data_IF_428936603197
#
_entry.id   IF_428936603197
#
_cell.length_a   1.000
_cell.length_b   1.000
_cell.length_c   1.000
_cell.angle_alpha   90.00
_cell.angle_beta   90.00
_cell.angle_gamma   90.00
#
_symmetry.space_group_name_H-M   'P 1'
#
loop_
_entity.id
_entity.type
_entity.pdbx_description
1 polymer ?
#
# COMPACT_ATOMS: atom_id res chain seq x y z
N UNK A 1 42.87 -9.75 9.32
CA UNK A 1 41.44 -10.75 8.95
C UNK A 1 40.53 -9.87 8.18
N UNK A 2 40.15 -10.48 6.96
CA UNK A 2 39.91 -10.19 6.13
C UNK A 2 38.18 -10.16 6.11
N UNK A 3 37.60 -8.82 5.91
CA UNK A 3 36.59 -8.42 5.32
C UNK A 3 36.33 -9.13 4.42
N UNK A 4 35.25 -10.43 4.58
CA UNK A 4 34.33 -11.05 3.67
C UNK A 4 33.19 -9.94 3.15
N UNK A 5 33.66 -9.09 2.30
CA UNK A 5 32.11 -8.45 1.59
C UNK A 5 31.57 -9.84 0.90
N UNK A 6 30.65 -9.83 1.73
CA UNK A 6 28.81 -10.64 1.49
C UNK A 6 28.30 -9.49 0.23
N UNK A 7 28.74 -9.97 -1.25
CA UNK A 7 28.08 -9.69 -2.48
C UNK A 7 26.94 -9.79 -1.96
N UNK A 8 25.94 -8.58 -2.03
CA UNK A 8 24.77 -8.51 -1.81
C UNK A 8 24.29 -9.09 -3.02
N UNK A 9 23.62 -10.35 -3.70
CA UNK A 9 23.25 -10.70 -4.49
C UNK A 9 22.24 -9.86 -5.32
N UNK A 10 22.48 -9.23 -6.06
CA UNK A 10 21.56 -8.15 -6.95
C UNK A 10 20.47 -8.97 -7.33
N UNK A 11 18.89 -8.14 -7.49
CA UNK A 11 18.12 -8.80 -7.70
C UNK A 11 17.82 -8.50 -9.34
N UNK A 12 17.40 -9.88 -10.20
CA UNK A 12 17.19 -9.84 -11.46
C UNK A 12 16.16 -9.37 -11.57
N UNK A 13 15.44 -9.32 -13.19
CA UNK A 13 14.58 -8.66 -13.59
C UNK A 13 13.30 -9.50 -13.29
N UNK A 14 13.31 -10.23 -13.45
CA UNK A 14 12.00 -11.61 -13.03
C UNK A 14 11.60 -10.97 -11.68
N UNK A 15 12.87 -11.73 -10.56
CA UNK A 15 12.34 -10.71 -9.24
C UNK A 15 11.87 -9.61 -9.09
N UNK A 16 12.02 -8.51 -9.58
CA UNK A 16 11.86 -7.46 -9.54
C UNK A 16 10.06 -7.31 -9.92
N UNK A 17 9.87 -8.27 -11.09
CA UNK A 17 8.26 -7.51 -12.06
C UNK A 17 7.53 -8.93 -10.04
N UNK A 18 8.10 -10.06 -9.76
CA UNK A 18 7.50 -11.44 -8.80
C UNK A 18 7.32 -9.78 -7.67
N UNK A 19 8.55 -9.40 -6.93
CA UNK A 19 8.37 -8.30 -5.66
C UNK A 19 7.49 -7.13 -6.04
N UNK A 20 7.54 -6.55 -7.21
CA UNK A 20 6.64 -5.76 -7.65
C UNK A 20 4.89 -5.88 -7.43
N UNK A 21 4.74 -7.13 -8.49
CA UNK A 21 3.45 -7.67 -7.82
C UNK A 21 3.12 -8.38 -6.57
N UNK A 22 4.33 -8.32 -5.68
CA UNK A 22 3.98 -9.32 -4.55
C UNK A 22 3.40 -8.02 -3.40
N UNK A 23 4.13 -6.58 -3.66
CA UNK A 23 4.61 -5.41 -2.93
C UNK A 23 3.06 -5.30 -3.18
N UNK A 24 2.43 -4.91 -3.82
CA UNK A 24 1.25 -4.11 -4.39
C UNK A 24 0.00 -4.94 -4.22
N UNK A 25 -0.21 -6.68 -4.26
CA UNK A 25 -1.33 -7.17 -4.10
C UNK A 25 -1.91 -6.96 -2.58
N UNK A 26 -2.67 -6.82 -2.07
CA UNK A 26 -2.47 -6.69 -0.38
C UNK A 26 -4.46 -6.72 -0.63
N UNK A 27 -4.49 -6.83 0.98
CA UNK A 27 -5.95 -6.97 1.97
C UNK A 27 -6.68 -5.99 1.05
N UNK A 28 -6.72 -5.48 0.06
CA UNK A 28 -7.50 -4.47 -0.81
C UNK A 28 -8.43 -5.02 -1.63
N UNK A 29 -7.37 -6.25 -1.90
CA UNK A 29 -8.72 -6.71 -3.15
C UNK A 29 -9.39 -7.62 -2.36
N UNK A 30 -9.45 -8.30 -1.60
CA UNK A 30 -9.88 -9.30 -0.65
C UNK A 30 -11.37 -8.56 -0.37
N UNK A 31 -10.98 -7.07 -0.08
CA UNK A 31 -12.37 -6.83 0.78
C UNK A 31 -12.89 -5.42 -0.04
N UNK A 32 -12.24 -5.25 -0.44
CA UNK A 32 -12.67 -3.27 -1.23
C UNK A 32 -13.80 -3.84 -2.86
N UNK A 33 -13.46 -4.68 -3.39
CA UNK A 33 -14.63 -5.07 -4.48
C UNK A 33 -16.18 -4.49 -3.75
N UNK A 34 -16.44 -4.77 -2.72
CA UNK A 34 -18.55 -4.43 -2.41
C UNK A 34 -17.89 -2.74 -1.97
N UNK A 35 -16.90 -2.12 -1.78
CA UNK A 35 -16.83 -0.81 -1.46
C UNK A 35 -17.18 -0.20 -2.68
N UNK A 36 -16.54 -0.24 -4.30
CA UNK A 36 -16.47 -0.05 -5.01
C UNK A 36 -17.96 -0.10 -5.81
N UNK A 37 -18.45 -1.49 -5.31
CA UNK A 37 -19.95 -1.97 -5.87
C UNK A 37 -20.97 -0.84 -5.15
N UNK A 38 -20.59 -0.60 -3.93
CA UNK A 38 -21.79 -0.35 -3.32
C UNK A 38 -21.76 2.05 -3.65
N UNK A 39 -20.68 1.59 -3.84
CA UNK A 39 -20.02 3.43 -4.59
C UNK A 39 -20.52 3.94 -5.57
N UNK A 40 -20.27 3.20 -6.36
CA UNK A 40 -20.61 3.18 -7.99
C UNK A 40 -20.90 2.29 -8.92
N UNK A 41 -21.31 1.27 -8.24
CA UNK A 41 -22.13 0.38 -8.71
C UNK A 41 -20.83 -0.63 -9.65
N UNK A 42 -21.89 -1.41 -11.14
CA UNK A 42 -21.13 -1.64 -11.96
C UNK A 42 -19.80 -1.07 -12.61
N UNK A 43 -20.15 0.24 -12.83
CA UNK A 43 -18.87 0.75 -13.32
C UNK A 43 -18.05 1.45 -12.49
N UNK A 44 -17.81 0.71 -11.28
CA UNK A 44 -16.29 0.94 -10.82
C UNK A 44 -15.01 0.19 -11.21
N UNK A 45 -15.64 -0.72 -11.83
CA UNK A 45 -14.60 -1.44 -12.97
C UNK A 45 -14.16 -0.26 -13.83
N UNK A 46 -14.78 1.23 -13.96
CA UNK A 46 -13.93 2.55 -14.66
C UNK A 46 -13.00 2.93 -13.62
N UNK A 47 -13.44 3.29 -12.90
CA UNK A 47 -12.82 3.64 -11.16
C UNK A 47 -11.50 2.94 -10.98
N UNK A 48 -11.46 1.65 -11.01
CA UNK A 48 -10.34 0.92 -10.90
C UNK A 48 -9.28 1.14 -12.17
N UNK A 49 -9.73 1.29 -13.18
CA UNK A 49 -9.28 1.41 -14.12
C UNK A 49 -8.41 3.05 -14.26
N UNK A 50 -9.11 3.76 -13.93
CA UNK A 50 -8.63 5.10 -13.32
C UNK A 50 -7.43 5.20 -12.31
N UNK A 51 -7.72 4.67 -11.27
CA UNK A 51 -6.92 4.06 -10.38
C UNK A 51 -5.80 3.39 -11.07
N UNK A 52 -5.38 2.51 -11.66
CA UNK A 52 -4.60 2.09 -12.26
C UNK A 52 -3.67 2.78 -13.33
N UNK A 53 -4.25 3.67 -13.79
CA UNK A 53 -3.62 4.82 -14.69
C UNK A 53 -2.96 5.81 -13.92
N UNK A 54 -3.70 6.40 -12.65
CA UNK A 54 -3.13 7.11 -11.77
C UNK A 54 -1.79 6.67 -11.18
N UNK A 55 -2.07 5.29 -10.80
CA UNK A 55 -0.86 4.49 -10.12
C UNK A 55 0.38 4.86 -11.03
N UNK A 56 0.14 4.37 -12.26
CA UNK A 56 1.36 4.01 -13.42
C UNK A 56 1.95 5.61 -13.64
N UNK A 57 0.95 6.64 -13.32
CA UNK A 57 1.62 7.88 -13.73
C UNK A 57 2.48 8.30 -12.58
N UNK A 58 2.39 8.02 -11.18
CA UNK A 58 2.89 8.44 -10.06
C UNK A 58 4.11 7.24 -10.29
N UNK A 59 3.92 5.96 -10.62
CA UNK A 59 4.69 5.20 -9.92
C UNK A 59 6.22 5.50 -11.56
N UNK A 60 6.08 6.15 -12.79
CA UNK A 60 6.58 6.72 -13.83
C UNK A 60 7.64 7.77 -13.20
N UNK A 61 6.94 8.89 -12.52
CA UNK A 61 7.31 9.58 -11.53
C UNK A 61 8.50 9.00 -10.89
N UNK A 62 8.14 7.79 -10.25
CA UNK A 62 9.11 7.42 -9.11
C UNK A 62 10.57 7.08 -9.96
N UNK A 63 10.21 6.11 -10.84
CA UNK A 63 11.13 5.58 -11.83
C UNK A 63 12.11 6.53 -12.26
N UNK A 64 11.59 7.84 -13.14
CA UNK A 64 12.32 8.94 -13.49
C UNK A 64 13.34 9.75 -12.38
N UNK A 65 12.35 9.55 -10.91
CA UNK A 65 13.78 10.65 -10.09
C UNK A 65 14.18 9.37 -9.89
N UNK A 66 14.37 8.02 -9.59
CA UNK A 66 15.64 6.83 -9.18
C UNK A 66 16.22 7.30 -9.88
N UNK A 67 16.09 7.47 -11.48
CA UNK A 67 17.33 7.49 -12.29
C UNK A 67 18.19 8.55 -11.97
N UNK A 68 17.81 9.62 -11.40
CA UNK A 68 19.03 10.50 -11.15
C UNK A 68 20.12 10.03 -10.06
N UNK A 69 19.82 9.30 -9.15
CA UNK A 69 20.54 8.56 -7.95
C UNK A 69 21.15 7.34 -8.16
N UNK A 70 22.34 6.79 -7.55
CA UNK A 70 22.49 5.36 -7.45
C UNK A 70 22.65 5.10 -6.39
N UNK A 71 21.98 5.86 -5.03
CA UNK A 71 21.42 5.06 -3.73
C UNK A 71 19.96 5.15 -3.38
N UNK A 72 19.79 4.08 -2.67
CA UNK A 72 18.47 3.78 -2.39
C UNK A 72 17.95 5.02 -1.34
N UNK A 73 16.82 5.34 -1.36
CA UNK A 73 16.06 6.66 -0.67
C UNK A 73 14.78 6.90 -1.02
N UNK A 74 14.43 6.58 -2.12
CA UNK A 74 12.71 7.27 -2.20
C UNK A 74 11.97 8.22 -2.62
N UNK A 75 10.99 8.54 -1.71
CA UNK A 75 10.51 10.03 -2.02
C UNK A 75 11.74 10.86 -0.94
N UNK A 76 11.68 10.12 -0.09
CA UNK A 76 12.75 11.26 1.28
C UNK A 76 13.77 11.88 0.36
N UNK A 77 14.37 11.34 -0.40
CA UNK A 77 16.17 11.57 -0.78
C UNK A 77 15.25 12.87 -1.91
N UNK A 78 14.41 12.27 -3.15
CA UNK A 78 14.02 13.18 -4.26
C UNK A 78 13.18 14.63 -3.53
N UNK A 79 12.69 14.74 -2.58
CA UNK A 79 11.91 15.73 -1.31
C UNK A 79 13.37 16.60 -1.51
N UNK A 80 13.97 16.16 -0.32
CA UNK A 80 16.08 16.70 0.33
C UNK A 80 16.25 16.95 -0.70
N UNK A 81 16.40 16.54 -2.16
CA UNK A 81 17.38 17.02 -3.38
C UNK A 81 16.29 18.22 -3.80
N UNK A 82 15.42 17.97 -4.19
CA UNK A 82 14.75 19.08 -5.16
C UNK A 82 14.31 20.38 -4.44
N UNK A 83 13.72 20.11 -3.16
CA UNK A 83 12.85 20.96 -1.76
C UNK A 83 13.94 21.46 -1.05
N UNK A 84 14.95 20.50 -0.63
CA UNK A 84 16.03 21.35 0.71
C UNK A 84 15.74 20.15 1.52
N UNK A 85 16.30 20.84 2.78
CA UNK A 85 16.35 19.55 4.30
C UNK A 85 14.46 19.62 4.78
N UNK A 86 14.26 20.61 5.23
CA UNK A 86 12.86 21.01 5.44
C UNK A 86 11.86 19.48 4.99
N UNK A 87 11.23 19.89 3.60
CA UNK A 87 10.71 19.22 2.63
C UNK A 87 10.81 17.69 3.12
N UNK A 88 12.18 17.24 2.71
CA UNK A 88 13.07 16.13 2.78
C UNK A 88 12.67 15.33 4.74
N UNK A 89 12.92 16.04 5.24
CA UNK A 89 12.84 15.93 6.88
C UNK A 89 10.84 15.50 6.73
N UNK A 90 9.88 16.13 6.37
CA UNK A 90 8.42 15.95 6.24
C UNK A 90 8.52 14.90 5.32
N UNK A 91 8.89 14.53 4.71
CA UNK A 91 8.34 13.60 3.57
C UNK A 91 8.89 11.90 4.08
N UNK A 92 10.27 12.14 5.00
CA UNK A 92 11.14 11.04 5.68
C UNK A 92 9.71 11.12 7.14
N UNK A 93 9.56 11.66 7.75
CA UNK A 93 8.12 11.68 8.88
C UNK A 93 7.25 10.93 8.73
N UNK A 94 6.43 11.92 7.44
CA UNK A 94 5.64 10.97 7.12
C UNK A 94 5.41 9.40 6.37
N UNK A 95 6.47 9.40 5.70
CA UNK A 95 6.96 7.99 5.22
C UNK A 95 6.58 6.94 6.67
N UNK A 96 7.35 7.37 7.72
CA UNK A 96 7.10 6.41 8.66
C UNK A 96 5.17 6.21 9.32
N UNK A 97 4.94 7.43 9.07
CA UNK A 97 2.93 7.62 9.63
C UNK A 97 2.34 6.90 8.48
N UNK A 98 2.54 6.78 7.45
CA UNK A 98 1.96 6.13 6.41
C UNK A 98 2.33 4.34 6.84
N UNK A 99 3.56 3.82 7.30
CA UNK A 99 3.58 2.81 7.33
C UNK A 99 2.36 2.23 8.87
N UNK A 100 2.83 3.32 9.64
CA UNK A 100 1.90 2.92 11.00
C UNK A 100 0.14 2.78 10.27
N UNK A 101 -0.41 4.08 9.91
CA UNK A 101 -1.81 3.89 9.15
C UNK A 101 -1.72 2.47 8.43
N UNK A 102 -0.66 2.39 7.57
CA UNK A 102 -0.92 0.79 6.60
C UNK A 102 -1.00 -0.19 7.86
N UNK A 103 -0.35 -0.51 8.37
CA UNK A 103 -0.11 -1.59 9.49
C UNK A 103 -1.47 -1.66 10.50
N UNK A 104 -1.91 -0.38 11.05
CA UNK A 104 -3.31 -0.75 11.75
C UNK A 104 -4.67 -0.81 10.27
N UNK A 105 -4.61 -0.49 9.34
CA UNK A 105 -5.57 -0.80 8.13
C UNK A 105 -5.26 -2.52 8.09
N UNK A 106 -4.10 -3.07 8.26
CA UNK A 106 -4.31 -4.08 8.13
C UNK A 106 -4.69 -4.99 9.37
N UNK A 107 -4.21 -4.66 10.50
CA UNK A 107 -4.91 -5.60 11.78
C UNK A 107 -6.45 -5.51 11.12
N UNK A 108 -6.90 -4.10 11.54
CA UNK A 108 -8.88 -4.04 11.03
C UNK A 108 -8.88 -4.40 9.24
N UNK A 109 -8.02 -4.86 8.42
CA UNK A 109 -8.34 -5.92 7.76
C UNK A 109 -8.85 -7.38 7.84
N UNK A 110 -7.69 -7.96 8.52
CA UNK A 110 -7.39 -9.30 9.00
C UNK A 110 -9.20 -9.39 10.17
N UNK A 111 -9.33 -8.11 11.27
CA UNK A 111 -10.39 -8.70 12.21
C UNK A 111 -11.96 -8.29 11.17
N UNK A 112 -11.81 -7.90 10.03
CA UNK A 112 -13.35 -8.05 9.03
C UNK A 112 -13.36 -9.08 8.62
N UNK A 113 -12.17 -9.79 8.33
CA UNK A 113 -12.13 -11.24 7.55
C UNK A 113 -12.49 -12.23 8.45
N UNK A 114 -11.87 -12.15 9.34
CA UNK A 114 -12.42 -13.52 10.55
C UNK A 114 -13.86 -12.85 10.58
N UNK A 115 -14.45 -11.68 11.11
CA UNK A 115 -15.68 -11.49 10.99
C UNK A 115 -16.66 -11.94 10.18
N UNK A 116 -16.52 -11.76 8.76
CA UNK A 116 -16.82 -12.12 7.49
C UNK A 116 -17.16 -13.46 7.55
N UNK A 117 -15.60 -14.17 7.85
CA UNK A 117 -15.91 -15.88 7.64
C UNK A 117 -16.58 -16.68 8.84
N UNK A 118 -16.17 -15.22 10.10
CA UNK A 118 -17.06 -16.52 11.48
C UNK A 118 -17.98 -15.65 11.73
N UNK A 119 -19.39 -15.79 11.66
CA UNK A 119 -20.42 -14.48 12.07
C UNK A 119 -20.81 -14.38 13.29
N UNK A 120 -19.94 -15.13 14.38
CA UNK A 120 -19.66 -15.30 16.32
C UNK A 120 -18.22 -13.95 16.44
N UNK A 121 -17.85 -14.00 15.64
CA UNK A 121 -16.83 -12.74 15.60
C UNK A 121 -16.69 -11.35 14.55
N UNK A 122 -18.34 -11.25 14.75
CA UNK A 122 -18.62 -10.05 13.44
C UNK A 122 -19.02 -8.71 14.63
N UNK A 123 -18.97 -8.83 15.49
CA UNK A 123 -19.04 -7.94 16.82
C UNK A 123 -18.22 -6.80 16.67
N UNK A 124 -18.78 -5.75 17.96
CA UNK A 124 -17.50 -4.82 17.97
C UNK A 124 -16.44 -5.23 18.84
N UNK A 125 -16.41 -6.18 19.62
CA UNK A 125 -16.23 -6.24 20.94
C UNK A 125 -14.96 -7.43 20.38
N UNK A 126 -15.62 -8.28 19.54
CA UNK A 126 -14.79 -9.59 18.95
C UNK A 126 -13.12 -8.91 18.19
N UNK A 127 -14.42 -7.90 17.10
CA UNK A 127 -13.26 -7.16 16.23
C UNK A 127 -11.96 -6.22 17.45
N UNK A 128 -12.13 -6.05 18.54
CA UNK A 128 -11.28 -5.18 18.90
C UNK A 128 -10.21 -6.69 19.49
N UNK A 129 -11.00 -7.19 20.02
CA UNK A 129 -10.48 -8.59 20.92
C UNK A 129 -9.25 -9.25 19.85
N UNK A 130 -9.73 -9.01 18.85
CA UNK A 130 -9.26 -9.76 17.75
C UNK A 130 -7.49 -8.66 16.92
N UNK A 131 -8.03 -7.39 17.08
CA UNK A 131 -7.09 -6.58 16.79
C UNK A 131 -5.79 -6.60 18.17
N UNK A 132 -6.56 -6.71 19.61
CA UNK A 132 -5.33 -6.17 20.67
C UNK A 132 -4.16 -7.77 20.46
N UNK A 133 -5.02 -9.26 20.17
CA UNK A 133 -5.03 -10.49 20.19
C UNK A 133 -3.19 -10.36 18.73
N UNK A 134 -3.71 -9.91 18.09
CA UNK A 134 -2.62 -9.69 16.57
C UNK A 134 -1.49 -9.18 17.48
N UNK A 135 -2.08 -7.79 17.53
CA UNK A 135 -0.69 -6.99 18.19
C UNK A 135 0.10 -7.50 19.09
N UNK A 136 -0.27 -7.99 19.98
CA UNK A 136 0.35 -9.03 21.18
C UNK A 136 1.22 -9.34 20.71
N UNK A 137 0.71 -10.74 19.83
CA UNK A 137 1.27 -11.64 19.06
C UNK A 137 2.42 -11.17 18.62
N UNK A 138 2.01 -10.10 17.46
CA UNK A 138 3.34 -9.49 16.57
C UNK A 138 3.96 -8.92 17.58
N UNK A 139 3.77 -7.98 17.89
CA UNK A 139 5.24 -7.30 18.97
C UNK A 139 5.61 -8.20 19.65
N UNK A 140 5.53 -8.95 20.31
CA UNK A 140 6.37 -10.63 20.98
C UNK A 140 6.98 -11.26 19.80
N UNK A 141 6.97 -11.41 18.75
CA UNK A 141 7.15 -11.93 17.65
C UNK A 141 8.70 -10.79 17.60
N UNK A 142 8.09 -10.25 16.71
CA UNK A 142 9.40 -8.73 16.79
C UNK A 142 10.29 -8.65 17.52
N UNK A 143 9.96 -8.60 18.86
CA UNK A 143 10.90 -8.35 20.12
C UNK A 143 11.55 -9.35 20.41
N UNK A 144 11.11 -10.96 20.25
CA UNK A 144 12.38 -11.86 20.33
C UNK A 144 12.97 -11.88 19.37
N UNK A 145 13.42 -11.10 18.29
CA UNK A 145 14.60 -11.26 17.53
C UNK A 145 14.63 -12.27 16.59
N UNK A 146 13.08 -13.07 16.00
CA UNK A 146 13.02 -14.12 15.12
C UNK A 146 13.21 -13.01 13.49
N UNK A 147 13.87 -14.06 12.58
CA UNK A 147 14.51 -13.43 11.29
C UNK A 147 13.37 -14.57 10.67
N UNK A 148 11.99 -14.16 10.75
CA UNK A 148 10.88 -15.45 9.87
C UNK A 148 11.08 -14.97 8.27
N UNK A 149 11.61 -13.96 7.68
CA UNK A 149 11.50 -13.29 6.48
C UNK A 149 11.26 -14.16 5.42
N UNK A 150 11.76 -15.15 5.48
CA UNK A 150 12.11 -15.56 3.73
C UNK A 150 11.10 -16.62 3.48
N UNK A 151 10.84 -17.66 4.64
CA UNK A 151 10.21 -18.59 4.12
C UNK A 151 8.54 -18.00 4.31
N UNK A 152 7.88 -17.68 6.01
CA UNK A 152 6.99 -16.87 5.29
C UNK A 152 6.43 -15.92 4.42
N UNK A 153 7.45 -14.69 3.49
CA UNK A 153 6.94 -14.30 2.83
C UNK A 153 6.45 -15.19 1.48
N UNK A 154 7.43 -16.26 1.06
CA UNK A 154 6.79 -16.97 -0.29
C UNK A 154 5.50 -17.73 0.43
N UNK A 155 5.23 -18.37 1.76
CA UNK A 155 4.06 -19.13 2.17
C UNK A 155 2.97 -17.77 1.52
N UNK A 156 3.27 -16.36 2.13
CA UNK A 156 2.24 -15.34 1.95
C UNK A 156 1.29 -15.10 0.76
N UNK A 157 3.03 -14.99 -0.02
CA UNK A 157 3.01 -14.65 -1.94
C UNK A 157 2.03 -15.60 -2.54
N UNK A 158 2.45 -16.96 -2.53
CA UNK A 158 1.07 -18.37 -2.85
C UNK A 158 0.08 -17.89 -1.98
N UNK A 159 -0.79 -18.16 -0.86
CA UNK A 159 -2.00 -18.04 0.40
C UNK A 159 -2.30 -16.74 -0.45
N UNK A 160 -1.84 -15.84 -1.35
CA UNK A 160 -2.67 -14.45 -1.79
C UNK A 160 -2.83 -14.69 -2.94
N UNK A 161 -2.19 -14.86 -4.04
CA UNK A 161 -2.26 -15.21 -5.25
C UNK A 161 -3.46 -16.67 -5.95
N UNK A 162 -3.06 -17.40 -5.07
CA UNK A 162 -4.00 -19.04 -5.53
C UNK A 162 -5.36 -18.33 -5.32
N UNK A 163 -5.81 -17.70 -4.32
CA UNK A 163 -7.40 -17.68 -4.05
C UNK A 163 -7.64 -16.52 -5.04
N UNK A 164 -7.29 -15.21 -5.46
CA UNK A 164 -7.47 -14.89 -6.58
C UNK A 164 -7.28 -15.33 -7.79
N UNK A 165 -6.39 -15.82 -8.57
CA UNK A 165 -6.70 -16.79 -9.66
C UNK A 165 -7.85 -17.39 -9.35
N UNK A 166 -7.77 -18.12 -8.79
CA UNK A 166 -8.94 -19.54 -8.47
C UNK A 166 -10.80 -18.72 -8.79
N UNK A 167 -10.66 -17.14 -7.94
CA UNK A 167 -11.73 -16.31 -8.00
C UNK A 167 -12.08 -15.97 -9.74
N UNK A 168 -10.71 -15.54 -9.76
CA UNK A 168 -11.15 -15.23 -11.67
C UNK A 168 -11.87 -16.51 -12.54
N UNK A 169 -10.71 -17.45 -12.50
CA UNK A 169 -10.93 -18.81 -13.43
C UNK A 169 -12.09 -19.38 -13.20
N UNK A 170 -11.84 -19.58 -11.59
CA UNK A 170 -13.62 -20.67 -11.88
C UNK A 170 -14.88 -19.33 -12.15
N UNK A 171 -15.07 -18.16 -11.35
CA UNK A 171 -15.68 -17.27 -11.74
C UNK A 171 -16.09 -16.99 -13.15
N UNK A 172 -15.34 -16.51 -14.20
CA UNK A 172 -15.51 -16.31 -15.41
C UNK A 172 -16.64 -16.87 -16.02
N UNK A 173 -16.51 -18.15 -15.69
CA UNK A 173 -17.72 -19.24 -16.30
C UNK A 173 -19.23 -19.13 -15.84
N UNK A 174 -19.36 -18.49 -14.33
CA UNK A 174 -20.67 -17.86 -13.73
C UNK A 174 -21.12 -16.40 -13.87
N UNK A 175 -20.58 -15.91 -15.04
CA UNK A 175 -20.55 -14.65 -14.97
C UNK A 175 -22.17 -14.45 -15.60
N UNK A 176 -22.93 -13.58 -14.67
CA UNK A 176 -24.54 -12.96 -15.51
C UNK A 176 -24.78 -11.85 -16.53
N UNK A 177 -24.74 -11.84 -17.36
CA UNK A 177 -24.46 -10.45 -17.91
C UNK A 177 -25.48 -9.40 -17.31
N UNK A 178 -26.74 -9.97 -17.12
CA UNK A 178 -27.97 -9.34 -16.53
C UNK A 178 -27.51 -8.56 -14.91
N UNK A 179 -25.82 -9.04 -14.37
CA UNK A 179 -25.90 -7.64 -12.98
C UNK A 179 -24.90 -7.10 -13.10
N UNK A 180 -24.58 -6.75 -14.85
CA UNK A 180 -24.16 -5.14 -15.21
C UNK A 180 -25.12 -4.31 -15.63
N UNK A 181 -26.16 -4.76 -15.67
CA UNK A 181 -27.24 -3.75 -16.10
C UNK A 181 -28.05 -3.40 -15.32
N UNK A 182 -28.43 -1.99 -15.32
CA UNK A 182 -27.85 -0.69 -15.67
C UNK A 182 -26.44 -0.44 -14.78
N UNK A 183 -25.12 -0.72 -16.10
CA UNK A 183 -24.04 -0.16 -15.88
C UNK A 183 -23.81 0.93 -15.25
N UNK A 184 -24.45 1.86 -15.96
CA UNK A 184 -24.46 3.32 -14.88
C UNK A 184 -25.14 3.27 -14.30
N UNK A 185 -25.74 3.25 -12.72
CA UNK A 185 -26.56 3.73 -11.68
C UNK A 185 -26.63 5.41 -11.37
N UNK A 186 -27.92 5.60 -12.19
CA UNK A 186 -27.87 7.15 -11.97
C UNK A 186 -27.35 7.68 -10.82
N UNK A 187 -27.93 6.90 -9.31
CA UNK A 187 -28.14 7.62 -8.15
C UNK A 187 -26.46 7.30 -7.45
N UNK A 188 -26.10 6.54 -8.09
CA UNK A 188 -24.34 6.22 -7.81
C UNK A 188 -23.45 6.64 -8.54
N UNK A 189 -23.64 6.83 -10.05
CA UNK A 189 -22.81 7.58 -11.13
C UNK A 189 -22.66 9.51 -11.13
N UNK A 190 -21.94 9.52 -9.94
CA UNK A 190 -21.80 11.23 -9.36
C UNK A 190 -20.55 11.42 -9.34
N UNK A 191 -20.09 12.54 -9.78
CA UNK A 191 -18.95 12.97 -9.28
C UNK A 191 -18.23 12.88 -7.50
N UNK A 192 -18.83 13.24 -7.09
CA UNK A 192 -18.63 12.48 -5.62
C UNK A 192 -18.28 11.56 -5.15
N UNK A 193 -19.46 10.49 -5.76
CA UNK A 193 -19.47 9.13 -5.88
C UNK A 193 -18.06 8.92 -6.44
N UNK A 194 -17.88 9.24 -7.05
CA UNK A 194 -16.92 8.45 -8.11
C UNK A 194 -15.78 9.00 -7.22
N UNK A 195 -15.23 9.71 -6.92
CA UNK A 195 -14.27 10.82 -6.29
C UNK A 195 -13.55 9.72 -4.95
N UNK A 196 -14.56 9.70 -4.62
CA UNK A 196 -14.58 8.57 -3.19
C UNK A 196 -14.59 7.04 -3.08
N UNK A 197 -15.29 6.59 -4.80
CA UNK A 197 -14.80 4.91 -5.04
C UNK A 197 -13.50 5.56 -5.45
N UNK A 198 -12.78 6.10 -5.96
CA UNK A 198 -11.65 6.53 -6.65
C UNK A 198 -10.04 6.21 -4.84
N UNK A 199 -10.68 7.37 -4.77
CA UNK A 199 -9.24 7.43 -3.33
C UNK A 199 -9.38 5.94 -2.74
N UNK A 200 -10.86 5.37 -1.91
CA UNK A 200 -10.79 4.53 -1.54
C UNK A 200 -9.87 3.01 -2.12
N UNK A 201 -10.66 2.72 -3.77
CA UNK A 201 -9.87 1.74 -4.06
C UNK A 201 -8.38 1.86 -4.41
N UNK A 202 -8.19 3.35 -4.50
CA UNK A 202 -6.62 3.58 -4.90
C UNK A 202 -5.53 2.78 -3.96
N UNK A 203 -6.12 2.53 -2.87
CA UNK A 203 -5.54 1.95 -1.83
C UNK A 203 -5.15 0.07 -2.08
N UNK A 204 -5.57 -0.03 -2.69
CA UNK A 204 -5.25 -1.38 -3.70
C UNK A 204 -4.08 -1.49 -4.31
N UNK A 205 -3.73 -0.15 -4.72
CA UNK A 205 -2.77 -0.32 -6.12
C UNK A 205 -1.18 0.39 -4.79
N UNK A 206 -1.43 0.72 -3.71
CA UNK A 206 -0.66 1.47 -2.71
C UNK A 206 0.96 -0.25 -2.74
N UNK A 207 2.10 -0.03 -2.38
CA UNK A 207 3.06 -0.72 -2.63
C UNK A 207 3.94 -0.49 -3.53
N UNK A 208 3.67 -0.21 -4.75
CA UNK A 208 4.72 -0.08 -5.58
C UNK A 208 6.08 0.97 -5.60
N UNK A 209 5.89 1.88 -4.57
CA UNK A 209 6.69 2.54 -3.71
C UNK A 209 7.98 1.50 -3.15
N UNK A 210 7.55 0.51 -2.35
CA UNK A 210 8.60 -0.58 -2.21
C UNK A 210 10.04 -0.89 -3.42
N UNK A 211 9.31 -1.26 -4.37
CA UNK A 211 9.74 -1.61 -5.96
C UNK A 211 11.03 -0.11 -5.68
N UNK A 212 11.16 1.04 -5.90
CA UNK A 212 11.32 2.16 -5.91
C UNK A 212 12.46 2.36 -4.64
N UNK A 213 12.26 1.96 -3.48
CA UNK A 213 13.06 1.83 -2.35
C UNK A 213 14.16 1.27 -2.61
N UNK A 214 14.02 0.08 -2.85
CA UNK A 214 15.18 -1.61 -3.25
C UNK A 214 16.04 -1.09 -4.55
N UNK A 215 15.85 0.21 -5.23
CA UNK A 215 16.26 0.29 -6.59
C UNK A 215 17.92 0.12 -6.23
N UNK A 216 18.57 0.20 -4.95
CA UNK A 216 20.16 -0.21 -4.84
C UNK A 216 20.31 -1.70 -5.11
N UNK A 217 19.36 -2.51 -4.69
CA UNK A 217 20.06 -4.15 -4.70
C UNK A 217 19.59 -4.59 -5.70
N UNK A 218 19.36 -4.10 -6.91
CA UNK A 218 18.80 -4.06 -8.49
C UNK A 218 20.07 -4.18 -9.51
N UNK A 219 19.67 -5.07 -10.42
CA UNK A 219 21.01 -5.02 -11.40
C UNK A 219 20.31 -3.52 -12.47
N UNK A 220 21.28 -2.90 -13.54
CA UNK A 220 20.90 -2.23 -14.11
C UNK A 220 19.39 -1.30 -14.10
N UNK A 221 19.12 -0.61 -12.87
CA UNK A 221 18.42 0.27 -12.07
C UNK A 221 17.53 0.98 -13.18
N UNK A 222 18.55 1.87 -13.62
CA UNK A 222 17.95 2.61 -14.91
C UNK A 222 17.35 2.43 -16.16
N UNK A 223 17.39 0.65 -16.46
CA UNK A 223 16.68 0.24 -17.42
C UNK A 223 15.28 -0.71 -16.85
N UNK A 224 15.79 -1.96 -15.92
CA UNK A 224 15.07 -2.66 -14.93
C UNK A 224 13.87 -2.02 -14.33
N UNK A 225 14.20 -1.19 -13.44
CA UNK A 225 13.12 -0.71 -12.56
C UNK A 225 12.09 0.08 -13.26
N UNK A 226 12.09 0.84 -14.32
CA UNK A 226 10.93 1.81 -15.50
C UNK A 226 9.84 0.07 -15.87
N UNK A 227 10.08 -0.59 -16.08
CA UNK A 227 10.01 -1.81 -16.73
C UNK A 227 9.73 -2.58 -15.99
N UNK A 228 10.00 -3.20 -14.54
CA UNK A 228 9.45 -3.88 -13.82
C UNK A 228 8.17 -3.10 -13.52
N UNK A 229 8.18 -1.70 -12.90
CA UNK A 229 6.78 -1.06 -12.25
C UNK A 229 5.97 -1.18 -13.20
N UNK A 230 6.40 -1.06 -14.67
CA UNK A 230 5.05 -1.22 -15.86
C UNK A 230 4.71 -2.50 -16.26
N UNK A 231 5.43 -3.34 -15.54
CA UNK A 231 4.93 -4.81 -16.23
C UNK A 231 4.20 -5.54 -14.75
N UNK A 232 4.67 -5.06 -13.14
CA UNK A 232 3.75 -5.28 -12.18
C UNK A 232 2.68 -4.63 -11.90
N UNK A 233 2.53 -3.44 -12.06
CA UNK A 233 1.30 -2.62 -12.01
C UNK A 233 0.05 -2.84 -13.25
N UNK A 234 0.71 -3.44 -14.32
CA UNK A 234 -0.09 -3.70 -15.56
C UNK A 234 -0.70 -4.95 -15.05
N UNK A 235 -0.07 -5.80 -15.27
CA UNK A 235 -0.78 -7.20 -14.40
C UNK A 235 -1.46 -7.01 -13.05
N UNK A 236 -1.02 -6.29 -12.26
CA UNK A 236 -1.57 -6.01 -10.96
C UNK A 236 -3.35 -5.17 -11.71
N UNK A 237 -3.64 -3.73 -12.37
CA UNK A 237 -4.30 -3.89 -12.97
C UNK A 237 -5.32 -4.44 -13.70
N UNK A 238 -4.72 -5.35 -14.26
CA UNK A 238 -5.47 -6.55 -15.15
C UNK A 238 -6.26 -7.46 -14.43
N UNK A 239 -5.57 -8.19 -13.25
CA UNK A 239 -5.64 -9.05 -11.76
C UNK A 239 -7.36 -8.33 -11.80
N UNK A 240 -7.09 -7.15 -10.98
CA UNK A 240 -7.80 -6.55 -10.32
C UNK A 240 -9.35 -6.06 -10.95
N UNK A 241 -9.49 -5.96 -12.01
CA UNK A 241 -10.12 -5.65 -13.36
C UNK A 241 -10.87 -7.01 -13.07
N UNK A 242 -9.80 -8.15 -13.85
CA UNK A 242 -10.63 -9.40 -13.85
C UNK A 242 -11.53 -9.93 -12.43
N UNK A 243 -11.26 -9.59 -11.38
CA UNK A 243 -11.42 -9.97 -10.10
C UNK A 243 -13.11 -9.13 -9.74
N UNK A 244 -13.49 -7.94 -10.16
CA UNK A 244 -13.99 -6.98 -10.24
C UNK A 244 -14.69 -7.42 -10.88
N UNK A 245 -14.95 -7.36 -12.52
CA UNK A 245 -15.86 -8.41 -13.61
C UNK A 245 -16.80 -9.49 -12.93
N UNK A 246 -16.02 -10.13 -12.10
CA UNK A 246 -15.81 -11.96 -11.92
C UNK A 246 -16.83 -11.44 -10.68
N UNK A 247 -16.51 -10.80 -9.86
CA UNK A 247 -17.58 -10.49 -8.55
C UNK A 247 -18.58 -9.68 -8.63
N UNK A 248 -18.52 -9.08 -9.94
CA UNK A 248 -19.69 -8.44 -10.30
C UNK A 248 -20.78 -9.35 -11.25
N UNK A 249 -19.99 -9.70 -11.60
CA UNK A 249 -20.82 -10.80 -12.86
C UNK A 249 -21.24 -12.00 -12.01
N UNK A 250 -20.60 -12.41 -11.09
CA UNK A 250 -21.23 -13.54 -10.27
C UNK A 250 -22.91 -12.92 -9.35
N UNK A 251 -22.07 -12.38 -8.24
CA UNK A 251 -22.98 -11.85 -6.87
C UNK A 251 -24.18 -10.56 -7.46
N UNK A 252 -23.87 -10.02 -9.10
CA UNK A 252 -24.53 -8.59 -9.01
C UNK A 252 -24.79 -7.68 -7.92
N UNK A 253 -26.01 -7.27 -7.37
CA UNK A 253 -26.25 -6.24 -6.49
C UNK A 253 -25.67 -6.61 -4.58
N UNK A 254 -25.57 -7.65 -4.33
CA UNK A 254 -25.45 -8.62 -3.43
C UNK A 254 -23.99 -8.47 -2.92
N UNK A 255 -22.81 -7.91 -4.25
CA UNK A 255 -21.65 -7.87 -3.87
C UNK A 255 -21.75 -6.65 -2.66
N UNK A 256 -22.35 -5.51 -3.20
CA UNK A 256 -22.40 -4.00 -2.41
C UNK A 256 -22.40 -4.55 -0.80
N UNK A 257 -23.37 -5.53 -0.55
CA UNK A 257 -23.30 -5.82 1.37
C UNK A 257 -22.48 -7.01 1.21
N UNK A 258 -21.51 -7.41 1.18
CA UNK A 258 -20.60 -8.50 1.02
C UNK A 258 -19.46 -8.14 2.25
N UNK A 259 -19.14 -8.51 3.02
CA UNK A 259 -18.11 -7.93 3.32
C UNK A 259 -16.78 -9.16 3.72
N UNK A 260 -16.90 -10.08 2.76
CA UNK A 260 -15.90 -11.02 1.72
C UNK A 260 -16.18 -11.47 0.86
N UNK A 261 -16.11 -10.12 0.20
CA UNK A 261 -16.27 -10.45 -1.43
C UNK A 261 -15.54 -11.75 -2.31
N UNK A 262 -14.83 -11.79 -2.15
CA UNK A 262 -14.07 -13.15 -2.85
C UNK A 262 -14.52 -14.66 -2.06
N UNK A 263 -14.65 -14.53 -0.88
CA UNK A 263 -15.41 -16.26 -0.70
C UNK A 263 -17.01 -16.06 -1.03
N UNK A 264 -17.47 -14.72 -1.07
CA UNK A 264 -19.11 -14.93 -1.13
C UNK A 264 -19.30 -15.34 -2.55
N UNK A 265 -18.28 -14.70 -3.58
CA UNK A 265 -18.37 -15.32 -5.29
C UNK A 265 -18.05 -16.68 -5.19
N UNK A 266 -16.82 -17.02 -4.52
CA UNK A 266 -16.31 -18.44 -4.66
C UNK A 266 -17.61 -19.53 -4.09
N UNK A 267 -18.36 -18.69 -3.42
CA UNK A 267 -19.71 -19.69 -2.56
C UNK A 267 -20.58 -19.74 -3.45
N UNK A 268 -20.79 -19.08 -4.45
CA UNK A 268 -21.84 -18.77 -5.60
C UNK A 268 -21.45 -19.63 -6.56
N UNK A 269 -20.15 -19.85 -7.00
CA UNK A 269 -19.69 -20.73 -8.16
C UNK A 269 -19.37 -22.17 -7.29
N UNK A 270 -18.63 -22.34 -6.55
CA UNK A 270 -18.53 -23.84 -5.76
C UNK A 270 -18.65 -24.05 -4.51
N UNK A 271 -19.93 -23.17 -3.91
CA UNK A 271 -20.65 -23.82 -2.59
C UNK A 271 -19.26 -23.78 -1.72
N UNK A 272 -19.70 -24.27 -0.31
CA UNK A 272 -19.38 -24.42 0.71
C UNK A 272 -17.41 -24.62 0.75
N UNK A 273 -17.09 -25.63 -0.23
CA UNK A 273 -15.98 -25.90 -0.78
C UNK A 273 -15.04 -24.57 -1.57
N UNK A 274 -15.49 -24.44 -2.19
CA UNK A 274 -14.95 -22.71 -2.43
C UNK A 274 -14.93 -21.88 -1.44
N UNK A 275 -15.79 -22.05 -0.77
CA UNK A 275 -15.54 -20.29 -0.05
C UNK A 275 -14.68 -20.71 1.05
N UNK A 276 -14.78 -22.09 1.95
CA UNK A 276 -13.80 -22.52 3.07
C UNK A 276 -12.07 -22.45 2.54
N UNK A 277 -11.90 -22.84 0.90
CA UNK A 277 -10.70 -22.44 0.75
C UNK A 277 -10.68 -20.82 0.02
N UNK A 278 -10.70 -20.44 -0.33
CA UNK A 278 -10.67 -18.99 -0.52
C UNK A 278 -10.99 -18.14 1.14
N UNK A 279 -11.66 -18.66 2.02
CA UNK A 279 -11.27 -18.08 3.53
C UNK A 279 -10.34 -18.18 4.24
N UNK A 280 -9.51 -19.43 4.13
CA UNK A 280 -8.22 -20.09 4.42
C UNK A 280 -7.19 -19.13 3.87
N UNK A 281 -7.32 -18.75 2.56
CA UNK A 281 -6.33 -17.88 1.44
C UNK A 281 -6.64 -16.61 1.90
N UNK A 282 -7.71 -16.14 2.28
CA UNK A 282 -7.73 -14.85 2.75
C UNK A 282 -7.34 -14.46 4.30
N UNK A 283 -7.16 -15.80 5.18
CA UNK A 283 -7.02 -15.53 6.24
C UNK A 283 -5.34 -15.05 6.20
N UNK A 284 -4.37 -16.50 5.44
CA UNK A 284 -3.07 -16.43 5.29
C UNK A 284 -2.65 -15.21 4.42
N UNK A 285 -3.68 -14.85 3.41
CA UNK A 285 -2.95 -13.64 2.91
C UNK A 285 -2.79 -12.64 3.93
N UNK A 286 -4.01 -12.20 4.75
CA UNK A 286 -3.76 -10.52 5.48
C UNK A 286 -3.06 -10.86 6.61
N UNK A 287 -3.18 -12.26 7.11
CA UNK A 287 -2.03 -12.38 8.58
C UNK A 287 -0.78 -12.36 7.87
N UNK A 288 -0.24 -12.76 6.67
CA UNK A 288 1.39 -12.36 6.34
C UNK A 288 1.34 -11.12 6.16
N UNK A 289 0.79 -10.47 5.52
CA UNK A 289 0.57 -8.97 5.35
C UNK A 289 1.20 -8.08 6.62
N UNK A 290 -0.07 -8.71 7.69
CA UNK A 290 0.24 -8.07 8.52
C UNK A 290 1.58 -8.40 9.35
N UNK A 291 1.89 -9.51 9.12
CA UNK A 291 3.43 -10.06 9.65
C UNK A 291 4.35 -8.81 9.10
N UNK A 292 3.92 -8.67 7.97
CA UNK A 292 5.41 -8.16 7.04
C UNK A 292 5.43 -6.79 7.61
N UNK A 293 3.99 -5.90 7.75
CA UNK A 293 4.18 -5.00 7.73
C UNK A 293 4.49 -4.29 9.42
N UNK A 294 4.10 -5.18 10.48
CA UNK A 294 4.94 -5.50 11.45
C UNK A 294 6.02 -5.39 11.80
N UNK A 295 6.69 -5.67 10.77
CA UNK A 295 8.47 -5.68 10.46
C UNK A 295 8.66 -4.33 9.89
N UNK A 296 7.84 -3.96 9.09
CA UNK A 296 8.54 -2.87 8.24
C UNK A 296 8.23 -1.39 9.13
N UNK A 297 7.03 -1.23 9.67
CA UNK A 297 6.59 0.21 10.77
C UNK A 297 7.60 0.41 11.37
N UNK A 298 8.30 -0.45 12.37
CA UNK A 298 9.16 0.14 13.69
C UNK A 298 10.62 0.07 12.70
N UNK A 299 10.97 -0.44 11.60
CA UNK A 299 12.23 -0.20 11.07
C UNK A 299 11.92 0.94 10.36
N UNK A 300 11.45 1.61 10.04
CA UNK A 300 10.89 2.58 9.64
C UNK A 300 11.25 3.97 10.42
N UNK A 301 10.84 3.83 11.68
CA UNK A 301 10.77 4.85 13.12
C UNK A 301 12.16 4.76 13.60
N UNK A 302 13.23 3.51 13.22
CA UNK A 302 14.28 3.22 14.14
C UNK A 302 15.08 4.24 12.61
N UNK A 303 15.10 3.96 11.60
CA UNK A 303 16.39 4.68 10.48
C UNK A 303 16.34 5.65 10.91
N UNK A 304 14.64 6.54 10.91
CA UNK A 304 14.73 8.17 11.20
C UNK A 304 15.61 8.25 12.12
N UNK A 305 15.49 7.37 13.20
CA UNK A 305 16.23 8.01 14.85
C UNK A 305 17.61 7.62 14.53
N UNK A 306 18.00 6.59 13.99
CA UNK A 306 19.09 6.46 13.41
C UNK A 306 19.90 7.48 13.04
N UNK A 307 19.16 8.77 12.09
CA UNK A 307 19.70 9.69 11.45
C UNK A 307 19.10 11.11 11.79
N UNK A 308 19.00 10.60 13.14
CA UNK A 308 18.88 12.11 14.35
C UNK A 308 17.47 12.91 13.89
N UNK A 309 16.55 12.00 13.20
CA UNK A 309 15.43 12.98 12.27
C UNK A 309 14.02 12.68 13.67
N UNK A 310 14.24 11.66 14.35
CA UNK A 310 13.22 11.13 15.45
C UNK A 310 13.89 11.22 16.88
N UNK A 311 13.16 11.24 17.92
CA UNK A 311 13.78 11.12 19.23
C UNK A 311 14.61 9.49 19.42
N UNK A 312 16.39 10.32 19.90
CA UNK A 312 16.97 9.13 20.39
C UNK A 312 16.49 7.58 21.23
N UNK A 313 15.38 7.87 21.54
CA UNK A 313 14.58 6.91 22.69
C UNK A 313 14.32 5.35 21.58
N UNK A 314 13.69 5.47 20.13
CA UNK A 314 13.27 4.67 19.18
C UNK A 314 14.56 4.01 19.01
N UNK A 315 16.13 4.48 19.07
CA UNK A 315 16.94 3.27 18.90
C UNK A 315 17.55 2.19 19.90
N UNK A 316 16.63 2.38 20.94
CA UNK A 316 16.95 1.68 22.53
C UNK A 316 16.89 0.04 21.39
N UNK A 317 17.62 -0.84 21.86
CA UNK A 317 17.46 -1.90 21.59
C UNK A 317 17.54 -2.81 22.73
N UNK A 318 17.15 -4.16 22.54
CA UNK A 318 17.02 -5.44 24.02
C UNK A 318 18.44 -6.22 23.70
N UNK A 319 18.58 -7.07 24.59
CA UNK A 319 19.77 -7.80 24.59
C UNK A 319 19.81 -9.17 23.15
N UNK A 320 18.32 -9.18 22.62
CA UNK A 320 18.29 -10.04 21.09
C UNK A 320 18.63 -9.00 19.84
N UNK A 321 18.99 -7.31 20.33
CA UNK A 321 19.40 -6.71 19.18
C UNK A 321 18.23 -6.10 18.32
N UNK A 322 16.96 -6.48 19.01
CA UNK A 322 15.68 -6.16 18.64
C UNK A 322 15.51 -5.00 18.75
N UNK A 323 14.81 -3.68 18.30
CA UNK A 323 14.95 -2.29 18.16
C UNK A 323 13.52 -2.13 19.12
N UNK A 324 13.12 -2.81 20.44
CA UNK A 324 12.01 -2.57 21.24
C UNK A 324 11.42 -1.53 21.23
N UNK A 325 11.97 -0.30 21.31
CA UNK A 325 11.11 0.87 21.68
C UNK A 325 10.73 1.76 20.47
N UNK A 326 11.38 1.04 19.24
CA UNK A 326 10.38 1.37 18.10
C UNK A 326 9.40 0.60 17.73
N UNK A 327 9.70 -0.68 17.58
CA UNK A 327 8.31 -1.56 18.19
C UNK A 327 7.68 -1.39 18.62
N UNK A 328 7.73 -1.18 20.20
CA UNK A 328 6.34 -0.98 21.00
C UNK A 328 5.63 0.62 20.60
N UNK A 329 6.10 1.56 20.10
CA UNK A 329 5.85 2.98 19.98
C UNK A 329 5.64 2.84 18.54
N UNK A 330 5.51 2.01 17.53
CA UNK A 330 5.30 1.86 16.12
C UNK A 330 3.86 1.27 16.38
N UNK A 331 4.14 -0.23 17.04
CA UNK A 331 2.94 -1.10 16.94
C UNK A 331 1.71 -0.75 17.88
N UNK A 332 1.94 0.08 18.93
CA UNK A 332 1.10 1.11 20.07
C UNK A 332 0.02 1.70 19.17
N UNK A 333 0.91 2.90 18.29
CA UNK A 333 0.14 3.54 17.16
C UNK A 333 -0.90 3.20 16.45
N UNK A 334 -0.15 2.05 15.67
CA UNK A 334 -1.10 1.15 14.44
C UNK A 334 -2.22 0.82 15.22
N UNK A 335 -2.01 0.07 16.55
CA UNK A 335 -3.21 -0.49 17.49
C UNK A 335 -4.15 0.57 17.67
N UNK A 336 -4.01 2.00 17.88
CA UNK A 336 -5.05 2.63 18.32
C UNK A 336 -5.22 3.21 17.07
N UNK A 337 -5.24 3.14 15.85
CA UNK A 337 -5.54 3.51 14.67
C UNK A 337 -6.23 2.50 14.10
N UNK A 338 -5.99 1.12 14.07
CA UNK A 338 -7.02 -0.15 13.41
C UNK A 338 -8.01 -0.31 14.45
N UNK A 339 -8.09 0.79 15.75
CA UNK A 339 -9.60 0.62 16.32
C UNK A 339 -10.61 1.90 16.52
N UNK A 340 -9.77 2.57 15.70
CA UNK A 340 -10.13 3.93 15.15
C UNK A 340 -11.61 3.88 14.07
N UNK A 341 -11.32 3.23 13.52
CA UNK A 341 -12.37 2.88 11.91
C UNK A 341 -12.68 1.82 11.40
N UNK A 342 -13.55 1.84 10.59
CA UNK A 342 -13.95 0.57 9.32
C UNK A 342 -12.87 0.47 8.58
N UNK A 343 -12.33 -0.74 7.73
CA UNK A 343 -11.46 -0.80 7.18
C UNK A 343 -11.57 -0.41 5.54
N UNK A 344 -12.53 -0.13 5.21
CA UNK A 344 -12.83 0.67 4.19
C UNK A 344 -12.49 2.77 4.44
N UNK A 345 -12.72 2.99 5.60
CA UNK A 345 -12.26 3.95 5.79
C UNK A 345 -10.64 4.32 6.41
N UNK A 346 -9.99 3.25 7.15
CA UNK A 346 -8.58 3.15 7.09
C UNK A 346 -7.96 2.96 5.75
N UNK A 347 -8.45 2.49 4.99
CA UNK A 347 -7.98 2.19 3.73
C UNK A 347 -7.65 3.74 3.07
N UNK A 348 -8.86 4.50 3.00
CA UNK A 348 -8.71 5.49 2.47
C UNK A 348 -8.19 6.46 3.29
N UNK A 349 -8.12 6.92 4.28
CA UNK A 349 -6.85 7.44 5.17
C UNK A 349 -5.47 6.93 4.74
N UNK A 350 -5.07 5.78 4.28
CA UNK A 350 -3.71 4.97 3.92
C UNK A 350 -3.91 5.50 2.86
N UNK A 351 -4.58 5.63 1.89
CA UNK A 351 -3.95 6.04 0.42
C UNK A 351 -4.14 7.67 0.76
N UNK A 352 -4.80 8.31 0.86
CA UNK A 352 -4.58 9.70 1.51
C UNK A 352 -3.29 10.01 2.18
N UNK A 353 -2.66 9.64 3.02
CA UNK A 353 -1.52 9.59 3.52
C UNK A 353 -0.36 9.40 2.72
N UNK A 354 -0.60 8.71 1.58
CA UNK A 354 0.76 8.48 0.46
C UNK A 354 0.87 9.77 -0.38
N UNK A 355 -0.25 10.55 -0.42
CA UNK A 355 0.03 11.77 -1.58
C UNK A 355 1.26 12.85 -0.95
N UNK A 356 1.21 12.63 0.29
CA UNK A 356 1.98 13.46 1.08
C UNK A 356 3.36 13.24 0.48
N UNK A 357 4.08 11.88 0.58
CA UNK A 357 5.12 11.61 -0.56
C UNK A 357 4.79 11.40 -2.07
N UNK A 358 3.82 10.78 -2.69
CA UNK A 358 3.42 10.93 -3.96
C UNK A 358 3.50 12.81 -4.99
N UNK A 359 3.00 13.58 -4.00
CA UNK A 359 2.93 15.02 -4.66
C UNK A 359 4.31 15.64 -4.63
N UNK A 360 4.88 15.58 -3.84
CA UNK A 360 6.61 16.05 -3.56
C UNK A 360 7.62 15.37 -4.66
N UNK A 361 7.15 14.00 -4.78
CA UNK A 361 8.05 13.06 -5.81
C UNK A 361 7.57 13.74 -7.27
N UNK A 362 6.28 13.99 -8.08
CA UNK A 362 5.41 13.93 -9.17
C UNK A 362 6.56 15.53 -9.54
N UNK A 363 6.54 16.44 -8.43
CA UNK A 363 7.08 18.38 -8.25
C UNK A 363 8.45 17.80 -8.52
N UNK A 364 9.42 16.60 -8.40
CA UNK A 364 10.18 16.39 -7.91
C UNK A 364 11.18 16.40 -9.48
N UNK A 365 10.56 15.54 -9.89
CA UNK A 365 10.75 15.03 -11.67
C UNK A 365 10.71 16.42 -12.40
N UNK A 366 10.18 17.56 -12.26
CA UNK A 366 9.73 18.59 -12.83
C UNK A 366 10.96 19.62 -12.46
N UNK A 367 11.07 19.64 -11.33
CA UNK A 367 12.60 19.95 -10.65
C UNK A 367 14.18 19.13 -11.15
N UNK A 368 13.90 18.37 -10.90
CA UNK A 368 15.49 17.36 -11.13
C UNK A 368 15.98 17.62 -12.83
N UNK A 369 14.50 18.06 -13.80
CA UNK A 369 14.63 18.12 -15.31
C UNK A 369 15.17 19.73 -15.15
N UNK A 370 15.19 20.26 -14.83
CA UNK A 370 16.11 21.74 -14.85
C UNK A 370 17.31 21.94 -13.92
N UNK A 371 17.51 21.53 -13.30
CA UNK A 371 18.42 21.42 -12.21
C UNK A 371 19.48 20.45 -12.06
N UNK A 372 18.84 19.60 -12.83
CA UNK A 372 20.09 17.96 -12.26
C UNK A 372 20.30 17.39 -14.24
N UNK A 373 21.96 17.38 -14.66
CA UNK A 373 22.13 16.70 -15.68
C UNK A 373 21.67 15.01 -15.38
N UNK A 374 20.83 14.53 -16.16
CA UNK A 374 20.81 13.14 -16.59
C UNK A 374 21.90 11.91 -17.11
N UNK A 375 22.31 11.38 -16.51
CA UNK A 375 23.18 10.05 -17.58
C UNK A 375 22.76 9.57 -18.20
N UNK A 376 23.55 9.34 -19.35
CA UNK A 376 23.45 9.21 -20.50
C UNK A 376 22.52 7.71 -20.65
N UNK A 377 21.48 7.06 -21.08
CA UNK A 377 20.68 6.11 -20.68
C UNK A 377 19.66 5.88 -19.65
N UNK A 378 19.74 7.12 -18.98
CA UNK A 378 18.91 6.96 -18.21
C UNK A 378 17.42 6.93 -18.17
N UNK A 379 16.71 6.61 -17.71
CA UNK A 379 15.06 6.57 -17.90
C UNK A 379 14.08 7.95 -17.93
N UNK A 380 13.81 8.44 -18.35
CA UNK A 380 13.06 9.67 -18.86
C UNK A 380 11.74 9.83 -19.27
N UNK A 381 10.47 9.94 -18.64
CA UNK A 381 9.03 9.92 -18.97
C UNK A 381 8.61 10.25 -20.44
N UNK A 382 8.44 9.74 -21.01
CA UNK A 382 7.75 9.94 -22.60
C UNK A 382 7.00 11.51 -22.54
N UNK A 383 6.79 12.27 -23.47
CA UNK A 383 6.01 13.48 -23.36
C UNK A 383 6.08 14.95 -22.56
N UNK A 384 6.82 14.88 -22.03
CA UNK A 384 7.80 15.85 -21.23
C UNK A 384 7.05 15.71 -20.15
N UNK A 385 6.61 17.55 -19.63
CA UNK A 385 6.01 17.64 -18.39
C UNK A 385 4.45 16.53 -17.69
N UNK A 386 3.72 16.13 -19.58
CA UNK A 386 2.70 16.42 -19.65
C UNK A 386 1.83 14.75 -18.63
N UNK A 387 2.93 13.68 -18.03
CA UNK A 387 2.32 12.86 -17.43
C UNK A 387 2.94 13.22 -16.01
N UNK A 388 3.66 14.42 -15.62
CA UNK A 388 4.05 14.39 -14.34
C UNK A 388 2.47 15.50 -13.68
N UNK A 389 2.57 16.12 -15.04
CA UNK A 389 0.95 17.51 -14.49
C UNK A 389 -0.31 17.19 -14.26
N UNK A 390 -0.35 16.07 -15.33
CA UNK A 390 -1.57 15.13 -15.11
C UNK A 390 -1.70 14.12 -13.70
N UNK A 391 -0.34 13.27 -13.58
CA UNK A 391 -0.40 13.05 -12.16
C UNK A 391 -1.00 13.97 -10.98
N UNK A 392 -0.08 15.04 -11.09
CA UNK A 392 -0.68 15.81 -9.99
C UNK A 392 -1.63 16.56 -9.74
N UNK A 393 -2.46 17.03 -10.91
CA UNK A 393 -4.00 17.52 -11.11
C UNK A 393 -4.89 16.30 -10.88
N UNK A 394 -4.78 15.08 -10.97
CA UNK A 394 -5.39 14.10 -10.84
C UNK A 394 -5.39 13.79 -9.21
N UNK A 395 -4.06 13.64 -9.05
CA UNK A 395 -4.06 13.56 -7.03
C UNK A 395 -4.65 14.40 -6.34
N UNK A 396 -4.13 15.80 -6.76
CA UNK A 396 -5.08 17.25 -5.93
C UNK A 396 -6.39 16.85 -6.31
N UNK A 397 -7.16 16.53 -7.32
CA UNK A 397 -8.35 16.43 -7.59
C UNK A 397 -9.19 15.50 -6.45
N UNK A 398 -8.67 14.61 -6.57
CA UNK A 398 -8.89 13.07 -5.58
C UNK A 398 -8.80 13.27 -3.99
N UNK A 399 -7.67 14.60 -3.70
CA UNK A 399 -7.72 14.88 -2.22
C UNK A 399 -8.70 16.04 -1.83
N UNK A 400 -9.19 16.91 -3.03
CA UNK A 400 -10.27 17.89 -2.95
C UNK A 400 -11.40 17.47 -2.67
N UNK A 401 -11.90 15.89 -2.52
CA UNK A 401 -13.26 15.25 -2.76
C UNK A 401 -13.04 14.37 -1.41
N UNK A 402 -12.22 14.32 -0.37
CA UNK A 402 -11.96 13.79 0.61
C UNK A 402 -12.33 14.13 1.55
N UNK A 403 -13.00 13.80 2.30
CA UNK A 403 -13.78 14.53 3.70
C UNK A 403 -12.30 15.12 4.52
N UNK A 404 -12.50 16.35 5.69
CA UNK A 404 -11.69 17.17 6.02
C UNK A 404 -10.97 15.83 7.35
N UNK A 405 -11.88 15.18 7.83
CA UNK A 405 -11.88 14.53 9.05
C UNK A 405 -10.72 12.90 8.06
N UNK A 406 -10.80 12.57 6.89
CA UNK A 406 -9.97 11.71 6.72
C UNK A 406 -9.15 12.17 5.88
N UNK A 407 -8.63 13.32 5.55
CA UNK A 407 -7.83 14.51 5.39
C UNK A 407 -6.40 15.02 6.49
N UNK A 408 -7.36 15.57 7.41
CA UNK A 408 -6.07 15.39 8.86
C UNK A 408 -5.89 14.30 9.14
N UNK A 409 -6.32 12.85 9.72
CA UNK A 409 -5.65 11.67 9.96
C UNK A 409 -5.21 11.34 8.90
N UNK A 410 -4.92 11.57 7.61
CA UNK A 410 -4.07 10.62 6.58
C UNK A 410 -2.78 11.88 6.63
N UNK A 411 -3.08 13.13 6.47
CA UNK A 411 -2.19 14.13 6.37
C UNK A 411 -1.63 15.03 7.56
N UNK A 412 -2.54 14.60 8.92
CA UNK A 412 -1.76 15.20 9.87
C UNK A 412 -0.77 15.31 10.30
N UNK A 413 -0.08 13.38 10.30
CA UNK A 413 1.57 13.54 10.64
C UNK A 413 2.49 14.65 9.47
N UNK A 414 2.09 15.74 8.77
CA UNK A 414 2.61 16.88 8.20
C UNK A 414 2.72 17.71 9.50
N UNK A 415 1.94 18.07 10.06
CA UNK A 415 1.86 19.35 11.18
C UNK A 415 2.76 18.38 12.13
N UNK A 416 2.50 17.15 12.48
CA UNK A 416 2.93 16.68 13.92
C UNK A 416 4.17 16.69 13.57
N UNK A 417 4.98 16.55 12.60
CA UNK A 417 6.22 16.29 11.76
C UNK A 417 7.06 18.00 12.74
N UNK A 418 6.19 19.00 11.79
CA UNK A 418 7.04 20.34 12.26
C UNK A 418 7.77 20.68 13.39
N UNK A 419 7.17 20.74 15.01
CA UNK A 419 7.54 20.55 16.13
C UNK A 419 8.94 19.52 16.21
N UNK A 420 8.68 18.09 16.06
CA UNK A 420 9.82 17.29 16.15
C UNK A 420 11.11 18.00 15.12
N UNK A 421 10.80 18.58 13.94
CA UNK A 421 11.97 19.21 12.91
C UNK A 421 12.85 20.18 13.84
N UNK A 422 12.03 21.07 14.83
CA UNK A 422 13.19 22.05 15.64
C UNK A 422 13.31 21.36 16.63
N UNK A 423 12.81 20.59 17.56
CA UNK A 423 13.30 20.02 18.72
C UNK A 423 14.65 18.92 18.34
N UNK A 424 14.69 18.10 17.13
CA UNK A 424 15.59 17.05 17.48
C UNK A 424 16.69 18.02 16.68
N UNK A 425 17.24 19.22 16.31
CA UNK A 425 17.89 20.23 15.46
C UNK A 425 18.05 19.71 14.43
N UNK A 426 17.76 18.88 13.47
CA UNK A 426 17.50 18.86 12.33
C UNK A 426 17.91 20.08 11.51
N UNK A 427 17.42 21.01 12.18
CA UNK A 427 17.40 22.98 11.27
C UNK A 427 19.44 22.94 11.19
N UNK A 428 19.63 22.64 12.38
CA UNK A 428 21.44 22.92 13.00
C UNK A 428 22.42 22.78 12.05
N UNK A 429 21.82 21.43 11.46
CA UNK A 429 23.25 20.92 10.42
C UNK A 429 23.24 21.09 8.98
N UNK A 430 24.47 22.32 9.33
CA UNK A 430 24.38 22.23 8.07
C UNK A 430 26.04 21.23 7.76
#
# INVERSE_FOLDING_TARGET
MGKVSQRTQKMGFISLILFGINAIIGSGIFLLPSTGMKLFGPASILVLLFDGCLAFFIAMCFAECASYFKESGGAYVYAREAFGRFVGYEVGFVTWAIWIIAEGTMYTAFATALGGIFPNLANPTAKVVIILSLYLALMALNTSGVHLATVMQNIVTVGKLVPIFLVILAGLFFIKPTHFDPFFVKQLTTVPNFATAAITLFYIFSGFERVVITAGEMENVQKNLPKALLISLGTVVVVYILVMVTSIGVLGGRLASSTVPLKDTMQAVAGNFGANLISFGTIVSIGGICLASSFVSPRSGLALAENKMMPKYLTKKNKKNAPYAAIITSSTISMIVACSGSFAVLAQISAVSRFAQFIPTIIAVLVFRKTMKQDQGAFRLPGGPVIPVLALLASLWLLSHVSLTNLLWGLGALVIAVPFYFMTGSHKKA
#
